data_IF_337520333677
#
_entry.id   IF_337520333677
#
_cell.length_a   1.000
_cell.length_b   1.000
_cell.length_c   1.000
_cell.angle_alpha   90.00
_cell.angle_beta   90.00
_cell.angle_gamma   90.00
#
_symmetry.space_group_name_H-M   'P 1'
#
loop_
_entity.id
_entity.type
_entity.pdbx_description
1 polymer ?
#
# COMPACT_ATOMS: atom_id res chain seq x y z
N UNK A 1 -12.36 -4.12 -61.39
CA UNK A 1 -11.66 -4.28 -60.35
C UNK A 1 -10.91 -2.94 -60.43
N UNK A 2 -11.40 -2.09 -59.46
CA UNK A 2 -10.65 -1.17 -58.54
C UNK A 2 -10.26 -1.53 -57.54
N UNK A 3 -9.16 -0.98 -56.76
CA UNK A 3 -8.45 -1.49 -55.23
C UNK A 3 -9.48 -0.52 -54.37
N UNK A 4 -9.62 -1.13 -53.08
CA UNK A 4 -10.11 -0.59 -51.94
C UNK A 4 -8.74 -0.07 -51.25
N UNK A 5 -8.64 1.47 -50.96
CA UNK A 5 -7.69 2.18 -50.73
C UNK A 5 -8.41 2.25 -49.19
N UNK A 6 -7.83 1.40 -48.27
CA UNK A 6 -8.39 1.28 -46.70
C UNK A 6 -7.59 3.52 -45.92
N UNK A 7 -8.77 4.05 -45.90
CA UNK A 7 -8.54 5.49 -45.00
C UNK A 7 -8.17 5.27 -44.25
N UNK A 8 -6.94 5.46 -43.85
CA UNK A 8 -6.11 5.34 -42.65
C UNK A 8 -6.82 6.99 -42.04
N UNK A 9 -7.71 6.77 -41.36
CA UNK A 9 -8.67 7.95 -40.33
C UNK A 9 -6.96 8.64 -39.57
N UNK A 10 -6.43 9.28 -39.94
CA UNK A 10 -5.67 10.66 -39.23
C UNK A 10 -6.59 11.60 -38.68
N UNK A 11 -6.60 11.25 -37.25
CA UNK A 11 -6.83 12.43 -35.97
C UNK A 11 -6.16 12.49 -34.96
N UNK A 12 -5.85 14.13 -35.12
CA UNK A 12 -5.15 14.30 -34.31
C UNK A 12 -3.45 13.66 -34.37
N UNK A 13 -2.27 14.10 -35.22
CA UNK A 13 -0.57 13.96 -35.56
C UNK A 13 0.05 13.88 -34.68
N UNK A 14 -0.17 12.97 -33.54
CA UNK A 14 0.58 12.48 -32.54
C UNK A 14 1.78 11.16 -33.08
N UNK A 15 2.76 11.65 -33.28
CA UNK A 15 3.59 10.23 -33.59
C UNK A 15 4.02 9.38 -32.34
N UNK A 16 3.71 8.56 -32.39
CA UNK A 16 3.86 7.33 -30.89
C UNK A 16 5.38 6.32 -31.54
N UNK A 17 5.32 6.39 -30.11
CA UNK A 17 6.92 5.39 -30.36
C UNK A 17 6.11 3.65 -30.50
N UNK A 18 7.55 2.93 -31.10
CA UNK A 18 6.76 1.43 -31.36
C UNK A 18 6.40 0.49 -29.93
N UNK A 19 7.09 1.22 -29.13
CA UNK A 19 6.70 0.75 -27.25
C UNK A 19 5.04 1.27 -27.48
N UNK A 20 4.95 2.55 -27.65
CA UNK A 20 3.79 2.95 -27.45
C UNK A 20 2.37 2.30 -28.07
N UNK A 21 2.87 2.07 -29.58
CA UNK A 21 1.58 1.41 -30.53
C UNK A 21 1.54 0.07 -30.00
N UNK A 22 2.59 -0.86 -29.54
CA UNK A 22 2.32 -2.29 -29.04
C UNK A 22 1.62 -2.37 -27.78
N UNK A 23 2.09 -1.35 -26.71
CA UNK A 23 1.00 -0.88 -25.63
C UNK A 23 -0.33 -1.08 -26.02
N UNK A 24 -0.57 0.18 -27.30
CA UNK A 24 -1.76 0.48 -27.51
C UNK A 24 -2.82 -0.60 -28.24
N UNK A 25 -2.23 -1.60 -29.01
CA UNK A 25 -2.16 -2.62 -29.34
C UNK A 25 -2.46 -3.95 -28.86
N UNK A 26 -2.15 -4.01 -27.03
CA UNK A 26 -2.34 -4.90 -26.19
C UNK A 26 -4.18 -4.01 -25.50
N UNK A 27 -3.67 -3.06 -25.07
CA UNK A 27 -5.01 -2.42 -24.66
C UNK A 27 -6.27 -2.17 -25.12
N UNK A 28 -6.22 -2.45 -26.94
CA UNK A 28 -6.89 -2.90 -27.63
C UNK A 28 -7.89 -4.06 -27.93
N UNK A 29 -7.00 -5.39 -27.16
CA UNK A 29 -7.54 -6.36 -27.24
C UNK A 29 -8.73 -6.83 -26.03
N UNK A 30 -8.11 -6.13 -24.80
CA UNK A 30 -9.28 -6.40 -23.71
C UNK A 30 -10.52 -5.32 -23.37
N UNK A 31 -10.28 -4.34 -24.54
CA UNK A 31 -11.64 -3.36 -24.38
C UNK A 31 -11.82 -3.15 -25.83
N UNK A 32 -12.82 -3.35 -26.44
CA UNK A 32 -13.40 -3.16 -27.68
C UNK A 32 -13.20 -1.73 -28.05
N UNK A 33 -12.36 -1.18 -27.61
CA UNK A 33 -12.33 0.39 -27.49
C UNK A 33 -10.91 1.01 -28.85
N UNK A 34 -11.38 1.67 -30.09
CA UNK A 34 -10.17 2.53 -30.24
C UNK A 34 -9.76 3.69 -29.63
N UNK A 35 -7.97 4.04 -29.58
CA UNK A 35 -7.54 5.18 -28.89
C UNK A 35 -8.59 6.41 -28.84
N UNK A 36 -9.17 6.41 -30.29
CA UNK A 36 -10.70 7.39 -30.38
C UNK A 36 -11.53 7.67 -29.46
N UNK A 37 -11.99 6.20 -29.44
CA UNK A 37 -13.46 5.79 -27.98
C UNK A 37 -13.11 6.46 -26.65
N UNK A 38 -11.39 6.22 -26.39
CA UNK A 38 -11.29 6.48 -25.19
C UNK A 38 -10.98 7.58 -25.13
N UNK A 39 -10.67 8.66 -26.16
CA UNK A 39 -10.30 9.62 -25.65
C UNK A 39 -11.96 10.65 -26.18
N UNK A 40 -12.75 10.19 -26.98
CA UNK A 40 -13.66 10.36 -26.72
C UNK A 40 -15.05 10.61 -25.26
N UNK A 41 -14.49 8.95 -24.59
CA UNK A 41 -14.95 9.08 -23.11
C UNK A 41 -14.21 9.68 -22.30
N UNK A 42 -13.48 10.20 -22.19
CA UNK A 42 -12.28 11.18 -21.48
C UNK A 42 -12.72 12.33 -21.50
N UNK A 43 -13.25 12.97 -22.68
CA UNK A 43 -13.33 14.21 -22.95
C UNK A 43 -14.93 14.06 -22.67
N UNK A 44 -16.00 13.04 -22.31
CA UNK A 44 -17.56 12.90 -22.35
C UNK A 44 -17.04 12.90 -20.82
N UNK A 45 -16.53 12.49 -20.03
CA UNK A 45 -16.38 12.86 -18.30
C UNK A 45 -15.82 14.11 -17.73
N UNK A 46 -14.78 14.24 -18.86
CA UNK A 46 -14.33 16.03 -18.00
C UNK A 46 -15.40 17.19 -19.04
N UNK A 47 -16.00 16.51 -19.61
CA UNK A 47 -17.92 17.39 -19.60
C UNK A 47 -18.52 17.53 -18.28
N UNK A 48 -18.61 16.48 -18.32
CA UNK A 48 -19.81 16.13 -16.59
C UNK A 48 -19.02 16.50 -15.59
N UNK A 49 -18.10 16.40 -15.23
CA UNK A 49 -17.13 17.11 -14.30
C UNK A 49 -17.11 18.49 -14.13
N UNK A 50 -16.59 19.03 -15.19
CA UNK A 50 -16.65 20.58 -15.39
C UNK A 50 -18.04 20.97 -14.87
N UNK A 51 -19.19 20.28 -15.50
CA UNK A 51 -20.68 20.76 -15.04
C UNK A 51 -20.80 20.88 -13.83
N UNK A 52 -19.84 19.96 -12.76
CA UNK A 52 -20.13 19.92 -11.04
C UNK A 52 -19.50 21.29 -10.82
N UNK A 53 -19.38 22.27 -11.15
CA UNK A 53 -18.36 23.42 -10.50
C UNK A 53 -17.46 23.12 -9.72
N UNK A 54 -16.71 21.66 -10.08
CA UNK A 54 -15.57 21.43 -9.37
C UNK A 54 -14.36 21.68 -9.48
N UNK A 55 -13.93 22.92 -10.47
CA UNK A 55 -13.13 23.22 -11.35
C UNK A 55 -11.50 23.53 -11.19
N UNK A 56 -11.55 23.38 -9.51
CA UNK A 56 -10.05 23.52 -8.84
C UNK A 56 -9.49 22.80 -7.91
N UNK A 57 -9.01 22.21 -8.19
CA UNK A 57 -7.57 22.08 -9.55
C UNK A 57 -8.17 21.63 -10.31
N UNK A 58 -7.74 21.81 -11.40
CA UNK A 58 -8.57 20.63 -13.07
C UNK A 58 -7.98 19.23 -12.34
N UNK A 59 -9.15 18.56 -12.67
CA UNK A 59 -9.40 16.88 -12.94
C UNK A 59 -7.93 16.61 -13.47
N UNK A 60 -7.15 17.35 -14.83
CA UNK A 60 -6.04 16.46 -15.14
C UNK A 60 -5.08 16.76 -13.97
N UNK A 61 -4.92 17.52 -13.00
CA UNK A 61 -3.79 17.99 -11.86
C UNK A 61 -4.04 16.87 -11.47
N UNK A 62 -5.31 16.68 -10.45
CA UNK A 62 -5.27 15.19 -9.71
C UNK A 62 -4.82 14.36 -9.82
N UNK A 63 -5.15 14.04 -10.90
CA UNK A 63 -5.08 12.34 -12.02
C UNK A 63 -3.72 12.20 -11.99
N UNK A 64 -2.45 13.64 -12.31
CA UNK A 64 -1.85 13.38 -12.45
C UNK A 64 -0.84 13.41 -11.03
N UNK A 65 -1.20 13.96 -9.88
CA UNK A 65 -0.93 13.84 -8.75
C UNK A 65 -0.43 12.36 -8.26
N UNK A 66 -1.76 11.68 -8.34
CA UNK A 66 -2.61 10.04 -8.20
C UNK A 66 -1.31 9.51 -8.93
N UNK A 67 -1.19 9.48 -10.13
CA UNK A 67 -0.24 8.95 -11.12
C UNK A 67 0.99 9.10 -10.49
N UNK A 68 1.35 10.00 -9.75
CA UNK A 68 2.43 10.25 -9.21
C UNK A 68 3.07 9.88 -7.67
N UNK A 69 1.49 9.73 -6.73
CA UNK A 69 1.59 8.90 -5.36
C UNK A 69 1.97 7.41 -5.90
N UNK A 70 0.88 7.09 -6.55
CA UNK A 70 1.05 5.62 -6.92
C UNK A 70 2.56 4.99 -6.95
N UNK A 71 3.25 5.56 -8.15
CA UNK A 71 5.06 5.52 -8.09
C UNK A 71 5.72 5.67 -7.10
N UNK A 72 5.10 6.17 -6.12
CA UNK A 72 5.95 6.62 -5.05
C UNK A 72 5.48 5.80 -3.64
N UNK A 73 4.71 5.06 -3.94
CA UNK A 73 3.66 3.84 -2.92
C UNK A 73 4.57 2.98 -3.62
N UNK A 74 4.64 2.43 -5.15
CA UNK A 74 5.84 1.28 -5.61
C UNK A 74 7.24 1.46 -5.00
N UNK A 75 7.37 2.48 -4.85
CA UNK A 75 8.89 2.83 -4.58
C UNK A 75 9.01 2.27 -3.24
N UNK A 76 8.20 2.83 -2.59
CA UNK A 76 8.24 2.50 -1.02
C UNK A 76 7.98 1.04 -0.24
N UNK A 77 7.30 0.55 -1.27
CA UNK A 77 6.98 -1.40 -0.97
C UNK A 77 8.24 -1.84 -2.13
N UNK A 78 9.43 -1.01 -2.21
CA UNK A 78 10.57 -1.76 -3.17
C UNK A 78 10.08 -2.75 -4.58
N UNK A 79 9.38 -2.44 -5.18
CA UNK A 79 8.75 -2.81 -6.44
C UNK A 79 8.46 -2.34 -7.54
N UNK A 80 9.74 -2.61 -8.03
CA UNK A 80 9.98 -1.88 -9.47
C UNK A 80 8.79 -2.63 -10.21
N UNK A 81 7.67 -1.61 -10.59
CA UNK A 81 6.76 -2.21 -11.07
C UNK A 81 6.18 -1.02 -12.91
N UNK A 82 5.84 -1.41 -13.69
CA UNK A 82 5.70 -1.14 -14.44
C UNK A 82 4.33 0.27 -14.15
N UNK A 83 4.63 1.12 -14.75
CA UNK A 83 3.41 2.87 -13.98
C UNK A 83 1.78 2.03 -14.09
N UNK A 84 1.36 0.98 -15.06
CA UNK A 84 0.09 0.79 -15.60
C UNK A 84 -0.17 -0.01 -14.24
N UNK A 85 1.07 -0.99 -13.96
CA UNK A 85 0.53 -2.04 -12.51
C UNK A 85 0.61 -1.20 -11.32
N UNK A 86 0.91 -0.19 -10.47
CA UNK A 86 1.07 0.72 -9.69
C UNK A 86 -0.08 1.35 -10.32
N UNK A 87 -0.69 2.11 -11.07
CA UNK A 87 -1.63 2.95 -10.95
C UNK A 87 -2.94 1.50 -10.93
N UNK A 88 -2.78 0.53 -11.59
CA UNK A 88 -3.96 -0.30 -11.34
C UNK A 88 -4.10 -0.98 -10.08
N UNK A 89 -2.72 -1.04 -9.00
CA UNK A 89 -2.33 -1.80 -7.70
C UNK A 89 -3.65 -0.58 -6.93
N UNK A 90 -2.93 0.76 -6.87
CA UNK A 90 -3.59 2.24 -6.05
C UNK A 90 -5.52 1.54 -6.14
N UNK A 91 -5.88 1.94 -7.61
CA UNK A 91 -7.55 1.88 -7.86
C UNK A 91 -7.86 0.86 -6.97
N UNK A 92 -7.53 -0.65 -7.10
CA UNK A 92 -8.04 -1.61 -5.97
C UNK A 92 -7.63 -1.11 -4.62
N UNK A 93 -6.78 -0.61 -4.15
CA UNK A 93 -6.40 -0.45 -2.68
C UNK A 93 -7.57 0.67 -2.16
N UNK A 94 -7.36 1.77 -2.98
CA UNK A 94 -8.71 2.75 -2.92
C UNK A 94 -9.71 1.98 -2.81
N UNK A 95 -10.46 1.27 -3.43
CA UNK A 95 -11.72 0.62 -3.48
C UNK A 95 -11.82 -0.32 -2.43
N UNK A 96 -10.66 -0.86 -2.12
CA UNK A 96 -10.82 -1.68 -0.83
C UNK A 96 -11.15 -1.26 0.18
N UNK A 97 -10.45 0.58 0.88
CA UNK A 97 -10.83 1.56 1.49
C UNK A 97 -12.47 2.05 1.47
N UNK A 98 -13.06 1.93 0.11
CA UNK A 98 -13.88 2.85 0.19
C UNK A 98 -15.15 1.55 0.69
N UNK A 99 -14.66 0.46 0.65
CA UNK A 99 -15.67 -1.10 1.28
C UNK A 99 -15.92 -0.52 2.42
N UNK A 100 -14.34 -0.27 3.21
CA UNK A 100 -14.70 0.04 5.12
C UNK A 100 -15.13 1.20 5.30
N UNK A 101 -15.04 2.30 4.44
CA UNK A 101 -15.70 3.54 4.45
C UNK A 101 -17.64 3.21 5.00
N UNK A 102 -17.40 2.67 3.93
CA UNK A 102 -18.95 2.55 3.83
C UNK A 102 -19.56 1.97 4.82
N UNK A 103 -19.27 0.52 5.11
CA UNK A 103 -19.36 0.05 6.81
C UNK A 103 -20.19 0.90 7.90
N UNK A 104 -19.05 1.79 8.04
CA UNK A 104 -19.20 3.26 8.93
C UNK A 104 -19.87 4.38 8.36
N UNK A 105 -20.97 4.39 7.50
CA UNK A 105 -21.67 5.47 7.27
C UNK A 105 -20.78 6.48 6.86
N UNK A 106 -19.58 6.66 6.57
CA UNK A 106 -18.63 7.65 6.61
C UNK A 106 -18.74 9.15 7.91
N UNK A 107 -18.83 8.09 8.79
CA UNK A 107 -19.39 8.97 10.42
C UNK A 107 -17.49 9.38 10.64
N UNK A 108 -17.73 10.23 10.92
CA UNK A 108 -16.25 11.45 11.80
C UNK A 108 -15.69 10.47 13.03
N UNK A 109 -16.76 9.78 13.30
CA UNK A 109 -16.35 9.49 15.06
C UNK A 109 -15.67 8.18 14.96
N UNK A 110 -15.90 7.52 13.51
CA UNK A 110 -15.43 6.42 13.41
C UNK A 110 -14.04 6.12 12.77
N UNK A 111 -13.23 7.52 13.02
CA UNK A 111 -12.04 7.56 12.53
C UNK A 111 -11.56 6.62 13.28
N UNK A 112 -10.68 6.31 13.99
CA UNK A 112 -10.36 5.57 14.83
C UNK A 112 -10.26 3.56 13.66
N UNK A 113 -11.65 3.60 14.15
CA UNK A 113 -12.31 2.13 13.43
C UNK A 113 -11.92 1.98 11.91
N UNK A 114 -12.38 3.16 11.38
CA UNK A 114 -11.31 3.14 9.73
C UNK A 114 -10.23 3.00 9.84
N UNK A 115 -9.78 3.38 10.65
CA UNK A 115 -7.80 3.25 10.39
C UNK A 115 -7.49 2.05 11.05
N UNK A 116 -7.88 1.60 12.18
CA UNK A 116 -8.01 0.11 12.37
C UNK A 116 -8.21 -1.05 11.55
N UNK A 117 -9.14 -0.57 10.46
CA UNK A 117 -9.55 -1.58 9.46
C UNK A 117 -8.87 -1.38 8.34
N UNK A 118 -8.40 -0.31 7.86
CA UNK A 118 -7.76 0.35 6.81
C UNK A 118 -6.30 -0.67 7.08
N UNK A 119 -5.83 -0.84 8.01
CA UNK A 119 -4.48 -1.06 8.35
C UNK A 119 -4.35 -2.48 8.72
N UNK A 120 -5.43 -3.22 8.98
CA UNK A 120 -6.07 -4.64 8.93
C UNK A 120 -5.80 -5.02 7.60
N UNK A 121 -6.02 -4.71 6.82
CA UNK A 121 -6.34 -4.55 5.39
C UNK A 121 -4.66 -4.62 4.73
N UNK A 122 -4.20 -3.39 4.71
CA UNK A 122 -2.94 -3.24 4.23
C UNK A 122 -1.89 -3.76 5.19
N UNK A 123 -1.78 -3.72 6.53
CA UNK A 123 -1.15 -4.02 7.28
C UNK A 123 -0.19 -2.72 7.48
N UNK A 124 -0.65 -1.43 6.93
CA UNK A 124 -0.26 -0.60 7.02
C UNK A 124 -0.64 0.88 6.77
N UNK A 125 -0.86 2.08 6.99
CA UNK A 125 -1.37 3.29 6.44
C UNK A 125 -0.94 3.94 5.29
N UNK A 126 -0.66 3.50 4.15
CA UNK A 126 -0.36 4.45 3.02
C UNK A 126 -1.18 5.52 2.99
N UNK A 127 -0.20 6.45 2.73
CA UNK A 127 -0.70 7.89 2.38
C UNK A 127 -1.79 8.16 1.03
N UNK A 128 -1.94 7.54 -0.14
CA UNK A 128 -3.04 7.63 -0.65
C UNK A 128 -4.85 6.68 0.46
N UNK A 129 -4.60 6.12 0.93
CA UNK A 129 -5.42 5.81 1.76
C UNK A 129 -5.93 6.73 2.72
N UNK A 130 -5.16 7.51 3.27
CA UNK A 130 -5.08 8.76 4.57
C UNK A 130 -5.74 9.91 3.86
N UNK A 131 -5.37 9.71 2.28
CA UNK A 131 -6.05 11.00 1.81
C UNK A 131 -7.62 11.14 1.16
N UNK A 132 -7.69 9.50 0.76
CA UNK A 132 -8.72 9.34 -0.10
C UNK A 132 -9.41 9.01 1.53
N UNK A 133 -9.73 8.70 2.31
CA UNK A 133 -10.36 9.00 3.79
C UNK A 133 -10.78 10.23 4.21
N UNK A 134 -9.52 10.96 4.00
CA UNK A 134 -9.67 12.56 4.50
C UNK A 134 -10.98 13.23 3.96
N UNK A 135 -11.15 13.14 2.83
CA UNK A 135 -11.89 13.08 1.67
C UNK A 135 -13.09 12.89 1.89
N UNK A 136 -13.33 11.82 1.98
CA UNK A 136 -14.47 10.89 2.15
C UNK A 136 -15.18 10.97 3.07
N UNK A 137 -14.47 11.22 4.69
CA UNK A 137 -14.59 11.65 5.89
C UNK A 137 -15.36 12.77 6.57
N UNK A 138 -14.30 13.91 5.22
CA UNK A 138 -14.68 15.38 6.12
C UNK A 138 -14.13 16.44 6.61
N UNK A 139 -13.08 15.44 7.28
CA UNK A 139 -11.91 15.23 8.22
C UNK A 139 -10.40 15.97 7.40
N UNK A 140 -10.13 17.22 8.59
CA UNK A 140 -8.77 17.54 7.96
C UNK A 140 -7.67 16.40 8.08
N UNK A 141 -6.58 16.38 6.45
CA UNK A 141 -5.78 15.19 6.85
C UNK A 141 -4.77 15.14 8.09
N UNK A 142 -4.43 16.37 8.60
CA UNK A 142 -3.98 16.89 9.73
C UNK A 142 -4.10 16.15 11.05
N UNK A 143 -5.53 15.92 10.92
CA UNK A 143 -5.79 15.59 12.29
C UNK A 143 -5.89 13.86 12.13
N UNK A 144 -5.64 13.40 10.82
CA UNK A 144 -5.86 11.81 10.52
C UNK A 144 -4.11 11.52 11.18
N UNK A 145 -3.07 12.33 10.88
CA UNK A 145 -1.82 12.22 10.91
C UNK A 145 -1.70 12.61 12.62
N UNK A 146 -2.14 13.25 13.25
CA UNK A 146 -1.98 13.79 14.31
C UNK A 146 -2.87 11.93 15.41
N UNK A 147 -3.60 11.68 14.90
CA UNK A 147 -4.15 10.18 15.28
C UNK A 147 -2.63 9.07 15.38
N UNK A 148 -2.74 8.92 13.46
CA UNK A 148 -1.59 8.27 13.21
C UNK A 148 -0.45 8.17 14.36
N UNK A 149 0.12 9.24 14.15
CA UNK A 149 1.20 9.15 14.73
C UNK A 149 1.15 9.56 16.37
N UNK A 150 0.04 9.96 17.18
CA UNK A 150 0.03 9.86 18.24
C UNK A 150 0.02 8.18 19.16
N UNK A 151 -1.03 7.18 18.37
CA UNK A 151 -1.14 5.89 18.81
C UNK A 151 -0.67 4.90 17.92
N UNK A 152 0.52 4.41 18.73
CA UNK A 152 1.92 3.29 18.60
C UNK A 152 1.04 2.08 18.19
N UNK A 153 -0.17 1.80 18.19
CA UNK A 153 -0.72 0.76 17.23
C UNK A 153 -0.90 1.20 15.59
N UNK A 154 -0.45 2.44 15.07
CA UNK A 154 -0.73 2.56 13.52
C UNK A 154 0.77 2.76 13.15
N UNK A 155 1.01 2.63 12.10
CA UNK A 155 2.18 2.01 10.97
C UNK A 155 1.71 3.03 10.15
N UNK A 156 2.69 4.35 9.87
CA UNK A 156 2.72 5.05 8.58
C UNK A 156 4.13 4.52 7.72
N UNK A 157 4.85 3.55 7.98
CA UNK A 157 5.61 2.49 7.09
C UNK A 157 5.06 0.99 6.56
N UNK A 158 5.30 0.64 5.63
CA UNK A 158 4.93 -0.32 5.18
C UNK A 158 5.25 -1.69 6.05
N UNK A 159 4.16 -1.99 6.62
CA UNK A 159 4.81 -3.33 7.51
C UNK A 159 4.74 -4.90 6.37
N UNK A 160 5.47 -5.65 6.78
CA UNK A 160 5.17 -6.96 6.25
C UNK A 160 3.92 -7.87 6.85
N UNK A 161 3.10 -9.05 6.61
CA UNK A 161 1.92 -9.64 6.76
C UNK A 161 2.14 -10.13 8.36
N UNK A 162 3.79 -10.46 8.58
CA UNK A 162 4.08 -11.34 9.97
C UNK A 162 4.70 -9.83 10.80
N UNK A 163 4.30 -9.24 11.96
CA UNK A 163 5.44 -8.74 12.49
C UNK A 163 5.91 -9.06 14.09
N UNK A 164 6.80 -9.34 13.72
CA UNK A 164 7.97 -9.89 14.33
C UNK A 164 8.48 -8.73 15.48
N UNK A 165 8.42 -8.73 16.92
CA UNK A 165 8.92 -8.07 17.77
C UNK A 165 9.77 -9.04 18.97
N UNK A 166 10.92 -8.23 19.35
CA UNK A 166 12.16 -8.95 20.18
C UNK A 166 12.07 -7.99 21.28
N UNK A 167 11.83 -8.74 22.50
CA UNK A 167 12.06 -7.84 23.59
C UNK A 167 13.48 -7.87 23.64
N UNK A 168 14.07 -6.18 23.68
CA UNK A 168 15.55 -5.65 24.48
C UNK A 168 15.19 -5.25 26.03
N UNK A 169 14.05 -5.76 26.58
CA UNK A 169 14.38 -5.03 28.26
C UNK A 169 15.08 -5.81 29.03
N UNK A 170 15.48 -4.89 30.05
CA UNK A 170 16.71 -5.21 30.64
C UNK A 170 16.47 -6.70 31.40
N UNK A 171 15.56 -7.24 31.80
CA UNK A 171 15.30 -8.55 32.13
C UNK A 171 15.78 -9.82 30.71
N UNK A 172 15.62 -9.45 29.67
CA UNK A 172 15.58 -10.25 28.26
C UNK A 172 17.39 -9.84 28.36
N UNK A 173 17.49 -8.46 28.05
CA UNK A 173 19.12 -8.71 28.07
C UNK A 173 19.77 -9.26 28.41
N UNK A 174 19.47 -9.24 29.95
CA UNK A 174 20.38 -10.18 30.90
C UNK A 174 20.41 -11.58 30.51
N UNK A 175 19.45 -11.96 30.01
CA UNK A 175 19.19 -13.35 29.46
C UNK A 175 19.48 -13.75 28.33
N UNK A 176 20.12 -12.60 27.51
CA UNK A 176 20.62 -13.27 26.29
C UNK A 176 19.76 -12.81 24.92
N UNK A 177 18.85 -11.69 25.30
CA UNK A 177 18.19 -11.00 24.61
C UNK A 177 18.50 -11.00 23.23
N UNK A 178 20.08 -10.26 23.25
CA UNK A 178 20.74 -9.72 21.93
C UNK A 178 21.01 -11.24 21.23
N UNK A 179 21.28 -12.42 21.68
CA UNK A 179 21.86 -13.57 21.29
C UNK A 179 20.17 -14.23 20.26
N UNK A 180 19.02 -14.05 20.89
CA UNK A 180 17.95 -13.68 20.11
C UNK A 180 17.61 -13.23 18.88
N UNK A 181 17.92 -12.33 19.04
CA UNK A 181 18.05 -11.05 18.21
C UNK A 181 18.50 -11.97 17.02
N UNK A 182 20.09 -11.39 17.12
CA UNK A 182 21.05 -12.19 16.18
C UNK A 182 20.35 -13.70 15.31
N UNK A 183 19.66 -14.56 15.60
CA UNK A 183 19.72 -15.46 15.47
C UNK A 183 18.29 -15.20 14.82
N UNK A 184 17.20 -14.18 14.70
CA UNK A 184 16.39 -13.74 14.14
C UNK A 184 16.74 -13.25 13.02
N UNK A 185 17.23 -12.09 13.00
CA UNK A 185 18.38 -11.13 12.02
C UNK A 185 18.96 -12.56 10.89
N UNK A 186 19.94 -13.14 11.36
CA UNK A 186 20.11 -14.73 10.87
C UNK A 186 19.21 -15.62 9.85
N UNK A 187 18.35 -15.90 10.42
CA UNK A 187 16.94 -16.56 9.89
C UNK A 187 16.24 -15.80 8.64
N UNK A 188 15.88 -14.47 9.15
CA UNK A 188 14.77 -13.94 8.55
C UNK A 188 15.81 -12.91 7.22
N UNK A 189 16.79 -12.36 7.55
CA UNK A 189 17.92 -11.68 6.43
C UNK A 189 17.19 -10.19 6.49
N UNK A 190 16.57 -9.67 7.83
CA UNK A 190 16.06 -8.15 7.63
C UNK A 190 16.81 -7.95 9.36
N UNK A 191 16.95 -6.48 9.15
CA UNK A 191 17.71 -5.54 9.82
C UNK A 191 16.39 -5.02 10.61
N UNK A 192 16.59 -4.79 12.32
CA UNK A 192 15.63 -4.41 13.44
C UNK A 192 15.12 -2.67 12.68
N UNK A 193 13.94 -2.69 12.64
CA UNK A 193 12.89 -1.74 12.16
C UNK A 193 12.97 -1.98 10.18
N UNK A 194 13.35 -2.68 9.86
CA UNK A 194 13.27 -3.42 8.46
C UNK A 194 12.11 -4.44 8.01
N UNK A 195 11.77 -4.33 6.86
CA UNK A 195 10.70 -5.18 6.29
C UNK A 195 11.32 -5.66 5.51
N UNK A 196 10.47 -6.93 5.21
CA UNK A 196 11.43 -7.77 4.02
C UNK A 196 10.66 -7.64 2.61
N UNK A 197 11.71 -7.60 1.47
CA UNK A 197 11.28 -7.22 0.16
C UNK A 197 10.12 -7.80 -0.15
N UNK A 198 9.44 -8.78 -0.25
CA UNK A 198 8.34 -9.78 -0.27
C UNK A 198 7.32 -9.03 0.88
N UNK A 199 7.61 -8.27 1.85
CA UNK A 199 6.43 -7.75 2.86
C UNK A 199 5.68 -8.97 3.34
N UNK A 200 6.51 -10.02 3.97
CA UNK A 200 6.18 -11.31 4.69
C UNK A 200 6.40 -10.99 6.39
N UNK A 201 7.74 -10.15 6.42
CA UNK A 201 8.18 -10.42 7.75
C UNK A 201 8.42 -8.65 7.76
N UNK A 202 8.24 -8.13 9.58
CA UNK A 202 9.15 -6.68 9.51
C UNK A 202 9.80 -7.15 10.79
N UNK A 203 10.65 -7.04 11.01
CA UNK A 203 11.55 -7.14 12.85
C UNK A 203 11.79 -5.75 13.62
N UNK A 204 11.10 -5.89 14.45
CA UNK A 204 11.09 -4.55 15.22
C UNK A 204 12.01 -5.20 16.41
N UNK A 205 12.39 -4.08 17.09
CA UNK A 205 13.02 -4.19 18.82
C UNK A 205 11.60 -3.33 19.67
N UNK A 206 11.33 -4.04 20.99
CA UNK A 206 10.60 -3.66 21.99
C UNK A 206 11.11 -3.05 22.99
N UNK A 207 11.45 -2.39 24.11
CA UNK A 207 11.57 -2.42 25.01
C UNK A 207 11.38 -3.28 26.28
N UNK A 208 9.75 -3.51 25.95
CA UNK A 208 9.01 -4.45 26.81
C UNK A 208 8.13 -5.26 26.73
N UNK A 209 7.92 -6.56 26.79
CA UNK A 209 6.65 -7.06 26.50
C UNK A 209 5.97 -7.54 27.94
N UNK A 210 6.47 -7.32 28.96
CA UNK A 210 5.25 -7.46 30.18
C UNK A 210 5.88 -9.20 30.54
N UNK A 211 6.40 -9.90 29.68
CA UNK A 211 6.44 -11.08 30.25
C UNK A 211 7.61 -11.69 30.97
N UNK A 212 8.18 -11.09 31.78
CA UNK A 212 9.87 -10.97 32.19
C UNK A 212 10.05 -12.33 32.71
N UNK A 213 9.13 -13.07 32.77
CA UNK A 213 9.46 -14.77 33.75
C UNK A 213 9.74 -15.45 32.75
N UNK A 214 9.45 -15.23 31.12
CA UNK A 214 9.60 -16.23 30.56
C UNK A 214 10.59 -15.69 29.16
N UNK A 215 11.16 -14.68 29.66
CA UNK A 215 12.33 -14.05 28.60
C UNK A 215 13.47 -14.64 28.80
N UNK A 216 14.53 -14.86 27.87
CA UNK A 216 14.05 -13.90 26.49
C UNK A 216 12.61 -14.27 25.87
N UNK A 217 12.25 -13.41 25.24
CA UNK A 217 10.72 -13.37 24.45
C UNK A 217 10.80 -12.67 23.33
N UNK A 218 10.17 -13.35 22.37
CA UNK A 218 9.96 -12.78 21.14
C UNK A 218 8.39 -12.69 20.83
N UNK A 219 7.96 -12.09 20.78
CA UNK A 219 6.62 -11.94 19.68
C UNK A 219 6.12 -11.84 18.33
N UNK A 220 5.51 -13.06 17.63
CA UNK A 220 5.19 -12.53 16.54
C UNK A 220 3.52 -12.80 16.21
N UNK A 221 3.02 -11.61 15.58
CA UNK A 221 1.46 -11.58 15.06
C UNK A 221 0.50 -11.78 16.79
N UNK A 222 1.03 -11.45 18.05
CA UNK A 222 0.14 -11.22 18.71
C UNK A 222 0.92 -12.28 19.92
N UNK A 223 1.48 -13.40 19.41
CA UNK A 223 1.47 -14.58 20.07
C UNK A 223 3.25 -14.46 20.81
N UNK A 224 3.44 -14.68 22.03
CA UNK A 224 4.54 -14.96 22.68
C UNK A 224 5.27 -16.31 22.43
N UNK A 225 6.78 -16.19 22.26
CA UNK A 225 7.52 -17.31 22.21
C UNK A 225 8.88 -17.09 23.63
N UNK A 226 8.81 -17.91 24.12
CA UNK A 226 9.65 -17.83 25.00
C UNK A 226 11.01 -18.71 24.66
N UNK A 227 11.88 -18.29 24.57
CA UNK A 227 13.36 -18.94 24.65
C UNK A 227 13.55 -19.56 23.47
N UNK A 228 12.81 -19.22 22.20
CA UNK A 228 12.99 -19.65 21.01
C UNK A 228 14.44 -19.84 20.99
N UNK A 229 14.75 -20.74 20.28
CA UNK A 229 16.27 -21.39 19.64
C UNK A 229 16.04 -21.57 18.25
N UNK A 230 17.15 -21.08 17.50
CA UNK A 230 17.17 -21.27 16.22
C UNK A 230 16.39 -22.03 15.09
N UNK A 231 16.42 -23.51 15.15
CA UNK A 231 15.33 -24.60 14.69
C UNK A 231 14.10 -24.03 14.80
N UNK A 232 13.90 -23.66 16.46
CA UNK A 232 12.00 -22.88 16.47
C UNK A 232 11.84 -21.41 15.81
N UNK A 233 13.32 -20.87 15.52
CA UNK A 233 12.43 -19.70 14.60
C UNK A 233 12.43 -19.72 13.41
N UNK A 234 12.74 -21.16 12.92
CA UNK A 234 13.12 -21.66 11.44
C UNK A 234 11.53 -21.78 11.30
N UNK A 235 11.20 -23.06 11.83
CA UNK A 235 9.91 -23.47 12.09
C UNK A 235 8.66 -22.69 11.89
N UNK A 236 9.04 -21.99 13.05
CA UNK A 236 7.85 -20.56 13.18
C UNK A 236 7.86 -19.74 11.87
N UNK A 237 8.80 -19.45 11.18
CA UNK A 237 9.07 -18.45 10.04
C UNK A 237 8.95 -19.21 8.68
N UNK A 238 8.68 -20.91 8.86
CA UNK A 238 8.25 -21.68 7.94
C UNK A 238 6.36 -22.10 8.12
N UNK A 239 5.88 -21.58 8.94
CA UNK A 239 5.07 -21.79 9.63
C UNK A 239 3.58 -20.72 9.47
N UNK A 240 4.94 -19.74 9.42
CA UNK A 240 3.82 -18.19 8.66
C UNK A 240 3.60 -18.22 6.91
N UNK A 241 3.89 -19.44 6.09
CA UNK A 241 3.94 -19.18 4.98
C UNK A 241 2.63 -19.39 4.08
#
# INVERSE_FOLDING_TARGET
MPRSTKKKSKFVGMRLSEKQNEALSRLQKDSKASKSDVLLRGLELLSEYYSLDLDKPPLSFDLRSLETEAMHLAESLKQVRDKKQAIHQMVQELAAVDRILDKYDGRENALIQVLLDIQTENHWLPKPALIWASERLNVPLSRIYHIATFYKAFSLEPQGRHAVQVCLGTACQVRGAKRLLDNVISVLGIEPGQTDDKQKFTLSTVNCLGCCALGPVMRIDGQYYSKPGLKDIEKIAAACD
#
